data_IF_574276758798
#
_entry.id   IF_574276758798
#
_cell.length_a   1.000
_cell.length_b   1.000
_cell.length_c   1.000
_cell.angle_alpha   90.00
_cell.angle_beta   90.00
_cell.angle_gamma   90.00
#
_symmetry.space_group_name_H-M   'P 1'
#
loop_
_entity.id
_entity.type
_entity.pdbx_description
1 polymer ?
#
# COMPACT_ATOMS: atom_id res chain seq x y z
N UNK A 1 2.78 -26.25 4.35
CA UNK A 1 3.26 -25.91 3.02
C UNK A 1 2.15 -24.77 3.01
N UNK A 2 1.31 -24.82 2.58
CA UNK A 2 -0.03 -24.10 2.02
C UNK A 2 -0.63 -23.62 3.28
N UNK A 3 -0.49 -24.22 4.11
CA UNK A 3 -1.25 -23.41 5.57
C UNK A 3 -0.01 -22.07 5.94
N UNK A 4 0.97 -21.89 5.68
CA UNK A 4 2.43 -21.59 5.62
C UNK A 4 2.26 -20.49 5.03
N UNK A 5 1.69 -20.42 3.48
CA UNK A 5 1.70 -19.77 2.93
C UNK A 5 0.30 -18.76 2.98
N UNK A 6 -0.84 -19.38 3.32
CA UNK A 6 -1.75 -18.28 3.79
C UNK A 6 -1.82 -17.71 4.90
N UNK A 7 -0.97 -18.36 6.08
CA UNK A 7 -0.63 -17.21 7.13
C UNK A 7 0.46 -16.20 6.85
N UNK A 8 1.31 -16.63 5.87
CA UNK A 8 1.84 -15.02 5.40
C UNK A 8 1.35 -14.31 4.64
N UNK A 9 0.15 -14.79 3.62
CA UNK A 9 -0.35 -13.76 3.01
C UNK A 9 -1.29 -12.47 3.74
N UNK A 10 -1.93 -13.60 4.69
CA UNK A 10 -2.52 -12.97 5.53
C UNK A 10 -1.69 -11.91 6.52
N UNK A 11 -1.12 -12.14 7.12
CA UNK A 11 -0.01 -11.40 7.93
C UNK A 11 0.77 -10.20 7.07
N UNK A 12 1.04 -10.51 5.95
CA UNK A 12 1.45 -9.49 4.81
C UNK A 12 0.49 -8.31 4.84
N UNK A 13 -0.76 -9.14 4.20
CA UNK A 13 -2.01 -8.20 3.85
C UNK A 13 -2.48 -7.10 4.80
N UNK A 14 -2.51 -8.01 5.93
CA UNK A 14 -3.13 -7.04 7.12
C UNK A 14 -2.16 -6.05 7.96
N UNK A 15 -0.93 -6.31 7.58
CA UNK A 15 0.36 -5.45 8.32
C UNK A 15 0.60 -4.59 7.16
N UNK A 16 0.43 -4.65 5.64
CA UNK A 16 -0.09 -3.57 5.19
C UNK A 16 -0.69 -2.37 4.86
N UNK A 17 -1.91 -2.70 5.59
CA UNK A 17 -3.30 -2.06 5.80
C UNK A 17 -3.03 -0.93 7.11
N UNK A 18 -2.33 -1.80 8.06
CA UNK A 18 -1.64 -1.25 9.29
C UNK A 18 -0.77 -0.39 8.99
N UNK A 19 -0.02 -0.40 7.98
CA UNK A 19 1.61 0.56 7.91
C UNK A 19 2.45 -0.20 8.22
N UNK A 20 2.14 -1.37 8.87
CA UNK A 20 4.00 -1.91 9.13
C UNK A 20 3.98 -2.69 8.63
N UNK A 21 5.37 -2.05 8.00
CA UNK A 21 6.50 -2.52 7.45
C UNK A 21 7.07 -3.35 7.42
N UNK A 22 7.48 -3.12 8.71
CA UNK A 22 8.46 -3.88 9.69
C UNK A 22 8.19 -5.66 10.23
N UNK A 23 6.76 -5.22 10.23
CA UNK A 23 6.13 -7.16 9.86
C UNK A 23 5.73 -7.82 8.76
N UNK A 24 5.70 -6.87 7.96
CA UNK A 24 5.18 -7.29 6.51
C UNK A 24 6.97 -8.43 6.11
N UNK A 25 7.84 -7.44 6.40
CA UNK A 25 9.41 -7.50 6.30
C UNK A 25 9.60 -9.00 6.65
N UNK A 26 9.16 -8.70 8.14
CA UNK A 26 9.86 -10.41 8.91
C UNK A 26 8.95 -11.20 8.53
N UNK A 27 7.48 -11.28 8.05
CA UNK A 27 6.88 -12.26 7.53
C UNK A 27 7.50 -13.13 6.07
N UNK A 28 7.84 -11.72 5.06
CA UNK A 28 8.70 -12.23 3.60
C UNK A 28 9.83 -13.29 3.65
N UNK A 29 10.49 -12.19 4.65
CA UNK A 29 12.11 -13.15 4.87
C UNK A 29 11.51 -14.63 5.60
N UNK A 30 11.05 -15.27 6.59
CA UNK A 30 10.41 -16.23 6.75
C UNK A 30 9.83 -17.05 5.43
N UNK A 31 8.82 -16.27 4.33
CA UNK A 31 8.60 -17.27 3.56
C UNK A 31 9.58 -17.71 2.69
N UNK A 32 10.32 -16.57 2.44
CA UNK A 32 11.59 -17.11 1.40
C UNK A 32 12.62 -18.10 2.09
N UNK A 33 13.26 -17.87 3.46
CA UNK A 33 14.05 -18.70 4.15
C UNK A 33 13.27 -19.78 4.29
N UNK A 34 11.95 -20.35 4.71
CA UNK A 34 10.82 -21.56 4.34
C UNK A 34 11.11 -22.26 2.56
N UNK A 35 11.74 -21.63 2.07
CA UNK A 35 11.44 -21.70 0.28
C UNK A 35 9.76 -22.07 -0.27
N UNK A 36 9.06 -21.16 0.68
CA UNK A 36 7.68 -21.59 0.13
C UNK A 36 7.52 -20.62 -1.09
N UNK A 37 8.18 -19.38 -1.59
CA UNK A 37 8.55 -18.98 -2.70
C UNK A 37 8.56 -20.10 -3.99
N UNK A 38 8.47 -21.00 -4.08
CA UNK A 38 9.02 -21.81 -4.91
C UNK A 38 7.65 -22.47 -5.17
N UNK A 39 6.92 -22.58 -4.37
CA UNK A 39 5.42 -23.62 -4.34
C UNK A 39 4.16 -22.88 -4.81
N UNK A 40 4.83 -21.96 -5.87
CA UNK A 40 3.63 -21.21 -6.68
C UNK A 40 2.59 -21.49 -6.60
N UNK A 41 1.73 -20.96 -5.28
CA UNK A 41 0.35 -20.85 -5.12
C UNK A 41 -0.04 -20.00 -5.60
N UNK A 42 -1.11 -19.94 -5.77
CA UNK A 42 -2.28 -18.79 -6.31
C UNK A 42 -2.12 -17.45 -5.63
N UNK A 43 -1.73 -17.31 -4.80
CA UNK A 43 -1.36 -16.40 -3.55
C UNK A 43 -0.04 -15.77 -3.59
N UNK A 44 0.61 -16.17 -4.04
CA UNK A 44 2.62 -15.70 -4.28
C UNK A 44 2.46 -14.34 -4.69
N UNK A 45 2.04 -14.88 -5.31
CA UNK A 45 2.10 -13.31 -6.30
C UNK A 45 1.47 -11.48 -5.48
N UNK A 46 0.87 -12.06 -4.63
CA UNK A 46 0.33 -11.02 -3.58
C UNK A 46 1.08 -11.31 -2.63
N UNK A 47 1.81 -12.08 -1.70
CA UNK A 47 2.95 -12.38 -0.56
C UNK A 47 3.84 -11.28 -1.81
N UNK A 48 4.67 -11.72 -2.87
CA UNK A 48 5.83 -11.05 -3.46
C UNK A 48 5.23 -9.35 -3.69
N UNK A 49 3.98 -9.10 -3.76
CA UNK A 49 3.51 -7.87 -3.71
C UNK A 49 3.69 -6.79 -2.11
N UNK A 50 3.47 -7.60 -1.45
CA UNK A 50 3.17 -7.03 0.23
C UNK A 50 4.98 -7.27 0.30
N UNK A 51 5.77 -8.46 0.03
CA UNK A 51 7.19 -7.63 0.15
C UNK A 51 7.89 -6.62 -0.19
N UNK A 52 8.15 -7.02 -2.09
CA UNK A 52 8.06 -5.35 -2.17
C UNK A 52 7.94 -4.28 -1.61
N UNK A 53 6.48 -3.85 -1.36
CA UNK A 53 5.81 -3.15 -0.86
C UNK A 53 6.82 -2.68 0.73
N UNK A 54 7.06 -3.85 1.42
CA UNK A 54 7.71 -3.61 2.69
C UNK A 54 9.39 -3.85 2.67
N UNK A 55 9.62 -4.05 1.48
CA UNK A 55 11.29 -4.04 1.20
C UNK A 55 11.16 -2.37 0.78
N UNK A 56 10.40 -1.64 0.62
CA UNK A 56 10.63 -0.24 -0.28
C UNK A 56 10.67 0.62 0.94
N UNK A 57 9.42 0.40 2.29
CA UNK A 57 9.25 1.07 2.99
C UNK A 57 10.46 1.45 4.53
N UNK A 58 11.23 -0.10 4.52
CA UNK A 58 12.13 0.01 4.83
C UNK A 58 13.78 0.35 4.56
N UNK A 59 13.25 0.74 3.79
CA UNK A 59 14.50 1.28 2.69
C UNK A 59 15.31 0.69 2.06
N UNK A 60 15.25 -0.92 1.72
CA UNK A 60 15.86 -1.66 1.05
C UNK A 60 15.06 -1.66 -0.05
N UNK A 61 16.13 -1.00 -1.17
CA UNK A 61 16.23 -0.15 -2.41
C UNK A 61 14.36 -0.28 -3.20
N UNK A 62 13.93 0.92 -2.47
CA UNK A 62 13.14 1.75 -2.53
C UNK A 62 12.34 1.85 -4.24
N UNK A 63 13.12 2.30 -4.55
CA UNK A 63 13.39 2.40 -6.80
C UNK A 63 12.62 1.13 -7.26
N UNK A 64 14.10 0.16 -6.91
CA UNK A 64 13.86 -1.61 -7.50
C UNK A 64 12.50 -2.02 -7.35
N UNK A 65 12.32 -1.93 -5.48
CA UNK A 65 10.99 -2.87 -4.93
C UNK A 65 9.65 -2.51 -5.89
N UNK A 66 9.76 -0.72 -6.05
CA UNK A 66 8.17 -0.60 -6.54
C UNK A 66 8.48 -0.88 -8.31
N UNK A 67 9.71 -0.59 -9.17
CA UNK A 67 9.47 -1.59 -9.97
C UNK A 67 9.14 -3.05 -9.76
N UNK A 68 9.99 -3.75 -9.29
CA UNK A 68 9.67 -5.33 -9.40
C UNK A 68 8.11 -5.47 -9.12
N UNK A 69 7.61 -4.29 -8.18
CA UNK A 69 5.93 -4.55 -7.78
C UNK A 69 5.12 -4.02 -9.06
N UNK A 70 5.18 -3.15 -9.89
CA UNK A 70 4.37 -2.95 -11.22
C UNK A 70 4.93 -3.91 -12.02
N UNK A 71 5.73 -4.88 -12.43
CA UNK A 71 6.01 -5.92 -13.71
C UNK A 71 5.32 -6.95 -13.22
N UNK A 72 5.36 -7.25 -11.79
CA UNK A 72 4.63 -8.15 -11.08
C UNK A 72 3.05 -8.63 -11.26
N UNK A 73 2.36 -7.22 -11.16
CA UNK A 73 0.98 -6.31 -11.22
C UNK A 73 0.52 -6.86 -12.40
N UNK A 74 1.35 -6.34 -13.39
CA UNK A 74 1.09 -6.24 -14.64
C UNK A 74 1.23 -7.90 -15.39
N UNK A 75 1.99 -8.67 -14.92
CA UNK A 75 2.30 -10.04 -15.29
C UNK A 75 1.32 -11.19 -14.71
N UNK A 76 0.21 -10.71 -13.25
CA UNK A 76 -0.27 -11.75 -12.78
C UNK A 76 -1.68 -10.85 -12.60
N UNK A 77 -1.65 -9.78 -12.12
CA UNK A 77 -3.09 -9.14 -11.70
C UNK A 77 -4.24 -8.57 -12.48
N UNK A 78 -3.56 -8.51 -13.84
CA UNK A 78 -4.31 -7.49 -14.54
C UNK A 78 -5.08 -8.16 -16.10
N UNK A 79 -4.19 -9.56 -16.34
CA UNK A 79 -4.70 -10.16 -17.44
C UNK A 79 -4.65 -11.66 -17.11
N UNK A 80 -6.11 -12.51 -16.36
CA UNK A 80 -7.07 -11.90 -16.64
C UNK A 80 -7.52 -10.95 -14.93
N UNK A 81 -8.10 -9.92 -14.83
CA UNK A 81 -8.41 -8.97 -13.90
C UNK A 81 -8.49 -9.37 -12.63
N UNK A 82 -7.79 -9.77 -11.83
CA UNK A 82 -7.65 -10.51 -10.70
C UNK A 82 -8.10 -9.41 -8.93
N UNK A 83 -8.12 -9.67 -7.82
CA UNK A 83 -8.80 -8.93 -6.96
C UNK A 83 -7.82 -7.74 -6.11
N UNK A 84 -8.04 -6.88 -5.91
CA UNK A 84 -7.25 -5.97 -5.38
C UNK A 84 -6.37 -4.85 -6.58
N UNK A 85 -6.13 -5.11 -7.52
CA UNK A 85 -5.82 -4.33 -8.86
C UNK A 85 -5.38 -2.46 -7.93
N UNK A 86 -6.48 -2.09 -7.25
CA UNK A 86 -6.69 -0.56 -7.15
C UNK A 86 -5.89 -0.79 -5.50
N UNK A 87 -5.74 -1.78 -5.24
CA UNK A 87 -5.16 -1.41 -3.59
C UNK A 87 -3.47 -1.94 -4.28
N UNK A 88 -3.13 -3.06 -4.81
CA UNK A 88 -1.66 -2.85 -5.02
C UNK A 88 -1.18 -2.00 -5.80
N UNK A 89 -1.88 -1.33 -6.61
CA UNK A 89 -1.39 -0.10 -7.07
C UNK A 89 -1.22 1.34 -5.95
N UNK A 90 -2.06 1.17 -5.04
CA UNK A 90 -2.08 2.19 -3.69
C UNK A 90 -0.34 1.90 -3.59
N UNK A 91 -0.62 0.74 -3.08
CA UNK A 91 1.10 0.44 -2.13
C UNK A 91 1.86 0.66 -3.17
N UNK A 92 1.72 0.40 -4.68
CA UNK A 92 2.88 0.91 -5.45
C UNK A 92 3.34 2.06 -5.76
N UNK A 93 2.20 3.26 -5.62
CA UNK A 93 2.21 4.76 -5.34
C UNK A 93 3.01 5.23 -3.98
N UNK A 94 2.70 4.55 -2.85
CA UNK A 94 3.52 4.33 -1.49
C UNK A 94 4.90 4.25 -1.78
N UNK A 95 5.24 2.82 -2.09
CA UNK A 95 6.73 2.37 -3.00
C UNK A 95 7.52 3.67 -3.12
N UNK A 96 6.90 4.55 -4.46
CA UNK A 96 7.15 5.32 -5.22
C UNK A 96 6.95 6.64 -4.07
N UNK A 97 6.39 6.50 -3.16
CA UNK A 97 6.87 8.01 -2.57
C UNK A 97 7.95 7.79 -1.76
N UNK A 98 8.47 6.45 -1.20
CA UNK A 98 9.71 6.48 -0.12
C UNK A 98 10.95 6.37 -1.17
N UNK A 99 10.74 6.44 -2.50
CA UNK A 99 11.90 6.38 -3.59
C UNK A 99 11.99 7.86 -3.52
N UNK A 100 11.01 8.75 -3.35
CA UNK A 100 11.22 10.03 -3.22
C UNK A 100 11.00 10.72 -4.70
N UNK A 101 9.96 9.84 -5.67
CA UNK A 101 9.46 9.94 -6.66
C UNK A 101 8.28 9.94 -7.05
N UNK A 102 7.65 11.25 -6.54
CA UNK A 102 6.22 11.72 -6.30
C UNK A 102 5.66 11.48 -8.08
N UNK A 103 6.37 11.84 -8.90
CA UNK A 103 5.05 11.77 -10.29
C UNK A 103 4.86 10.32 -10.93
N UNK A 104 6.16 9.49 -10.22
CA UNK A 104 5.70 8.06 -10.62
C UNK A 104 4.58 7.32 -9.38
N UNK A 105 4.07 7.83 -8.59
CA UNK A 105 3.37 7.80 -7.23
C UNK A 105 2.15 8.44 -7.83
N UNK A 106 2.09 9.12 -8.51
CA UNK A 106 0.76 9.91 -9.18
C UNK A 106 0.14 8.80 -10.16
N UNK A 107 1.23 8.85 -10.94
CA UNK A 107 0.73 7.77 -12.14
C UNK A 107 0.38 6.59 -11.68
N UNK A 108 1.01 6.02 -10.52
CA UNK A 108 0.02 4.35 -10.14
C UNK A 108 -1.12 4.96 -9.12
N UNK A 109 -1.03 5.96 -8.39
CA UNK A 109 -2.33 6.53 -8.56
C UNK A 109 -3.31 6.63 -8.99
N UNK A 110 -3.54 7.54 -10.18
CA UNK A 110 -3.76 7.41 -11.15
C UNK A 110 -5.06 5.75 -12.08
N UNK A 111 -3.81 5.49 -12.09
CA UNK A 111 -4.33 3.74 -11.71
C UNK A 111 -4.93 3.05 -10.87
N UNK A 112 -4.85 3.34 -9.82
CA UNK A 112 -5.36 2.78 -8.98
C UNK A 112 -7.05 3.61 -8.86
N UNK A 113 -7.20 4.46 -8.85
CA UNK A 113 -8.42 5.30 -9.05
C UNK A 113 -9.40 4.71 -10.24
N UNK A 114 -8.52 4.82 -11.25
CA UNK A 114 -8.92 3.82 -12.28
C UNK A 114 -9.31 2.48 -12.26
N UNK A 115 -8.47 1.46 -11.74
CA UNK A 115 -9.08 0.39 -11.29
C UNK A 115 -10.11 0.32 -10.16
N UNK A 116 -10.29 0.85 -9.28
CA UNK A 116 -11.44 0.95 -8.23
C UNK A 116 -12.78 1.67 -9.30
N UNK A 117 -12.53 2.45 -10.36
CA UNK A 117 -14.00 2.66 -10.68
C UNK A 117 -14.37 1.26 -11.54
N UNK A 118 -13.60 0.80 -12.34
CA UNK A 118 -13.46 -0.47 -13.38
C UNK A 118 -13.90 -1.69 -12.95
N UNK A 119 -13.90 -1.62 -11.43
CA UNK A 119 -13.65 -2.77 -10.93
C UNK A 119 -14.39 -2.59 -9.19
N UNK A 120 -14.78 -1.70 -9.43
CA UNK A 120 -15.69 -1.62 -8.09
C UNK A 120 -15.19 -1.50 -6.87
N UNK A 121 -13.56 -1.48 -6.26
CA UNK A 121 -13.14 -1.87 -5.39
C UNK A 121 -12.63 -0.88 -4.09
N UNK A 122 -14.00 -0.63 -3.66
CA UNK A 122 -14.24 1.00 -2.66
C UNK A 122 -13.41 0.50 -1.49
N UNK A 123 -13.09 -0.59 -1.04
CA UNK A 123 -12.24 -1.27 0.15
C UNK A 123 -10.68 -0.46 -0.38
N UNK A 124 -10.47 -0.11 -0.93
CA UNK A 124 -9.55 0.62 -1.17
C UNK A 124 -9.12 2.32 -1.20
N UNK A 125 -10.30 2.77 -1.22
CA UNK A 125 -10.47 4.17 -1.20
C UNK A 125 -9.75 5.30 -0.06
N UNK A 126 -10.33 4.07 0.82
CA UNK A 126 -9.37 5.00 2.15
C UNK A 126 -7.71 5.62 1.78
N UNK A 127 -7.25 4.28 1.61
CA UNK A 127 -5.61 4.00 1.58
C UNK A 127 -5.41 5.18 0.22
N UNK A 128 -5.86 5.30 -0.60
CA UNK A 128 -5.90 6.27 -2.07
C UNK A 128 -5.92 7.52 -1.47
N UNK A 129 -7.18 7.78 -1.04
CA UNK A 129 -7.33 9.33 -0.53
C UNK A 129 -5.74 9.53 1.12
N UNK A 130 -5.21 8.45 2.06
CA UNK A 130 -4.49 8.54 2.74
C UNK A 130 -2.88 9.10 1.75
N UNK A 131 -2.60 8.49 0.87
CA UNK A 131 -1.85 8.29 -0.20
C UNK A 131 -1.74 9.67 -1.19
N UNK A 132 -2.77 10.33 -1.53
CA UNK A 132 -3.28 11.45 -1.98
C UNK A 132 -2.42 12.74 -1.09
N UNK A 133 -3.00 12.38 0.14
CA UNK A 133 -2.29 13.48 0.79
C UNK A 133 -0.76 13.39 1.11
N UNK A 134 -0.59 11.97 1.42
CA UNK A 134 0.89 11.93 1.19
C UNK A 134 1.91 12.22 -0.07
N UNK A 135 1.09 12.24 -1.13
CA UNK A 135 1.65 13.12 -2.34
C UNK A 135 1.42 14.31 -2.30
N UNK A 136 0.66 15.13 -1.94
CA UNK A 136 0.38 16.65 -1.56
C UNK A 136 1.72 17.39 -0.88
N UNK A 137 2.02 16.21 0.19
CA UNK A 137 3.03 16.30 1.08
C UNK A 137 4.19 16.73 0.46
N UNK A 138 4.76 14.93 -0.54
CA UNK A 138 6.07 15.05 -0.92
C UNK A 138 6.04 16.32 -2.34
N UNK A 139 5.15 16.87 -2.59
CA UNK A 139 5.04 17.68 -3.70
C UNK A 139 5.34 19.28 -2.98
N UNK A 140 5.26 19.02 -1.93
CA UNK A 140 5.54 20.68 -0.89
C UNK A 140 4.80 21.50 -0.75
N UNK A 141 3.07 20.80 -0.76
CA UNK A 141 2.28 21.71 -1.15
C UNK A 141 1.67 22.15 0.46
N UNK A 142 1.40 23.47 0.89
CA UNK A 142 0.61 24.02 2.00
C UNK A 142 0.67 22.81 3.33
N UNK A 143 0.90 23.29 4.48
CA UNK A 143 0.97 22.06 5.15
C UNK A 143 -0.84 22.23 5.85
N UNK A 144 -1.98 22.86 5.87
CA UNK A 144 -3.25 22.93 5.38
C UNK A 144 -3.70 22.50 4.60
N UNK A 145 -3.23 22.65 3.37
CA UNK A 145 -3.97 21.85 1.89
C UNK A 145 -3.57 19.85 3.17
N UNK A 146 -2.58 19.63 3.24
CA UNK A 146 -2.08 18.35 3.44
C UNK A 146 -3.18 17.96 4.42
N UNK A 147 -3.10 19.04 5.62
CA UNK A 147 -4.19 18.14 6.49
C UNK A 147 -5.52 18.11 5.85
N UNK A 148 -6.30 18.94 5.22
CA UNK A 148 -7.45 19.07 4.98
C UNK A 148 -7.62 17.59 4.31
N UNK A 149 -6.45 17.24 3.29
CA UNK A 149 -6.86 15.99 2.65
C UNK A 149 -6.38 14.82 3.49
N UNK A 150 -5.85 14.65 4.42
CA UNK A 150 -5.48 14.11 5.35
C UNK A 150 -6.65 13.92 6.60
N UNK A 151 -7.52 14.78 7.15
CA UNK A 151 -8.58 14.72 7.44
C UNK A 151 -9.89 14.11 6.77
N UNK A 152 -9.39 14.23 5.50
CA UNK A 152 -11.09 13.63 4.55
C UNK A 152 -10.87 12.48 4.62
N UNK A 153 -9.47 11.50 4.11
CA UNK A 153 -8.49 10.10 4.50
C UNK A 153 -9.36 9.53 5.67
N UNK A 154 -9.27 10.16 6.68
CA UNK A 154 -9.49 9.89 8.11
C UNK A 154 -10.92 9.96 8.24
N UNK A 155 -12.05 10.80 7.97
CA UNK A 155 -13.13 10.58 8.25
C UNK A 155 -13.37 9.74 7.03
N UNK A 156 -13.25 9.48 5.59
CA UNK A 156 -14.01 8.43 5.04
C UNK A 156 -13.67 7.36 5.55
N UNK A 157 -12.24 6.86 6.00
CA UNK A 157 -12.23 5.70 6.50
C UNK A 157 -12.98 5.01 7.53
N UNK A 158 -13.56 6.36 8.35
CA UNK A 158 -13.72 5.55 9.59
C UNK A 158 -15.45 5.39 9.30
N UNK A 159 -15.82 6.40 8.36
CA UNK A 159 -17.61 5.95 8.11
C UNK A 159 -17.97 4.92 6.94
N UNK A 160 -16.25 4.18 6.93
CA UNK A 160 -16.62 2.57 5.93
C UNK A 160 -15.97 1.85 7.17
N UNK A 161 -15.95 2.26 8.33
CA UNK A 161 -15.15 0.91 9.06
C UNK A 161 -13.74 0.34 8.56
N UNK A 162 -13.24 1.22 8.00
CA UNK A 162 -11.61 0.75 7.20
C UNK A 162 -10.32 1.71 8.26
N UNK A 163 -10.47 1.45 9.88
CA UNK A 163 -9.92 1.84 11.11
C UNK A 163 -8.57 1.86 10.78
N UNK A 164 -7.90 0.70 10.07
CA UNK A 164 -6.45 0.51 9.87
C UNK A 164 -5.89 1.66 8.81
N UNK A 165 -6.85 2.23 7.99
CA UNK A 165 -6.42 3.83 7.58
C UNK A 165 -6.86 4.68 8.00
N UNK A 166 -7.80 4.85 8.39
CA UNK A 166 -8.24 5.92 9.26
C UNK A 166 -6.80 6.14 10.45
N UNK A 167 -6.96 5.15 11.33
CA UNK A 167 -5.16 5.19 11.94
C UNK A 167 -4.05 5.90 11.45
N UNK A 168 -3.62 5.26 10.42
CA UNK A 168 -2.76 5.93 9.59
C UNK A 168 -2.59 7.22 8.87
N UNK A 169 -3.58 8.09 8.46
CA UNK A 169 -4.09 8.95 8.54
C UNK A 169 -3.96 10.23 9.48
N UNK A 170 -3.64 9.55 11.11
CA UNK A 170 -3.64 10.47 12.21
C UNK A 170 -2.44 10.71 11.97
N UNK A 171 -1.48 10.20 11.33
CA UNK A 171 0.30 10.82 11.61
C UNK A 171 -0.12 11.63 10.23
N UNK A 172 -0.66 12.17 10.09
CA UNK A 172 -0.28 13.56 9.13
C UNK A 172 -0.95 14.62 10.11
N UNK A 173 -2.13 14.26 10.63
CA UNK A 173 -2.79 15.12 12.14
C UNK A 173 -1.57 15.96 13.20
N UNK A 174 -1.96 16.99 13.41
CA UNK A 174 -1.97 17.24 14.51
C UNK A 174 -2.04 16.33 15.61
N UNK A 175 -1.27 16.27 17.06
CA UNK A 175 -1.46 15.47 17.79
C UNK A 175 -2.91 15.88 18.59
N UNK A 176 -3.88 15.56 19.43
CA UNK A 176 -5.08 16.14 19.77
C UNK A 176 -4.19 16.56 21.38
N UNK A 177 -4.24 18.16 20.67
CA UNK A 177 -4.04 19.06 22.20
C UNK A 177 -2.84 19.98 21.85
N UNK A 178 -2.32 19.70 20.87
CA UNK A 178 -1.22 21.16 20.75
C UNK A 178 -1.97 22.50 19.87
N UNK A 179 -2.50 23.13 20.92
CA UNK A 179 -2.41 24.63 20.38
C UNK A 179 -1.89 25.10 19.64
N UNK A 180 -2.23 26.18 18.41
CA UNK A 180 -1.08 26.87 17.84
C UNK A 180 -0.98 28.48 19.20
#
# INVERSE_FOLDING_TARGET
PYADSVWVYYTTMIASRAGDAETARRAGERWVAAGLARLSAHIDHYIRQFWCWARALTGDDPAGAAAEAEELLAAHLLDPPQWGIAYHYALIAEMWLAAGSPDRADAALGRADQAMWDYGQRYAEGLLLLLKARLLQARGAPPTTVRAAAEHAHTQSTAYEAHLFARRAEDLLPAPGGDA
#
